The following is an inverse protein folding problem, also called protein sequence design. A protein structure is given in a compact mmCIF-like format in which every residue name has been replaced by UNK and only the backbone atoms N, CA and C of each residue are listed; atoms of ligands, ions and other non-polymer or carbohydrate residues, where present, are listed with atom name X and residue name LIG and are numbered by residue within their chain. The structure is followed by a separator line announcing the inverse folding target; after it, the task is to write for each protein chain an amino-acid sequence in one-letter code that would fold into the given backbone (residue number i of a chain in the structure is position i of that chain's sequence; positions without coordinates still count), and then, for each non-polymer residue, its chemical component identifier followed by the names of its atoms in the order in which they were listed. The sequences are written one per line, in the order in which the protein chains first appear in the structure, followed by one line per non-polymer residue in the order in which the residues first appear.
data_IF_299942039075
#
_entry.id   IF_299942039075
#
_cell.length_a   1.000
_cell.length_b   1.000
_cell.length_c   1.000
_cell.angle_alpha   90.00
_cell.angle_beta   90.00
_cell.angle_gamma   90.00
#
_symmetry.space_group_name_H-M   'P 1'
#
loop_
_entity.id
_entity.type
_entity.pdbx_description
1 polymer ?
#
# COMPACT_ATOMS: atom_id res chain seq x y z
N UNK A 1 3.99 -45.98 -21.45
CA UNK A 1 3.69 -45.86 -20.42
C UNK A 1 3.53 -44.42 -19.44
N UNK A 2 2.58 -43.63 -19.41
CA UNK A 2 2.26 -42.55 -18.57
C UNK A 2 2.18 -42.58 -17.49
N UNK A 3 2.85 -41.55 -16.64
CA UNK A 3 3.21 -41.30 -15.26
C UNK A 3 2.63 -40.05 -15.02
N UNK A 4 1.16 -40.61 -14.57
CA UNK A 4 0.60 -39.50 -13.74
C UNK A 4 0.82 -39.65 -12.36
N UNK A 5 0.82 -37.99 -12.14
CA UNK A 5 1.09 -37.21 -10.75
C UNK A 5 0.42 -35.77 -10.63
N UNK A 6 -0.86 -35.90 -10.95
CA UNK A 6 -1.74 -34.87 -10.98
C UNK A 6 -2.70 -35.23 -9.77
N UNK A 7 -2.01 -34.94 -8.40
CA UNK A 7 -2.96 -34.40 -7.04
C UNK A 7 -3.27 -32.86 -7.11
N UNK A 8 -3.95 -32.43 -8.32
CA UNK A 8 -3.98 -30.92 -8.12
C UNK A 8 -5.24 -30.78 -7.38
N UNK A 9 -5.12 -30.44 -6.11
CA UNK A 9 -6.48 -29.35 -5.54
C UNK A 9 -7.36 -28.49 -6.63
N UNK A 10 -8.76 -29.27 -6.60
CA UNK A 10 -9.53 -28.48 -7.62
C UNK A 10 -9.83 -27.52 -7.09
N UNK A 11 -10.22 -27.39 -5.81
CA UNK A 11 -10.65 -25.59 -5.56
C UNK A 11 -10.13 -25.86 -4.20
N UNK A 12 -10.18 -24.03 -3.83
CA UNK A 12 -9.54 -23.62 -2.56
C UNK A 12 -10.45 -22.74 -1.98
N UNK A 13 -10.78 -22.48 -0.70
CA UNK A 13 -11.40 -21.55 -0.04
C UNK A 13 -10.38 -20.93 0.71
N UNK A 14 -10.46 -19.46 0.64
CA UNK A 14 -9.29 -18.20 1.17
C UNK A 14 -10.27 -17.46 2.07
N UNK A 15 -9.22 -17.62 3.43
CA UNK A 15 -9.94 -16.72 4.51
C UNK A 15 -8.94 -15.45 4.70
N UNK A 16 -9.78 -14.27 4.57
CA UNK A 16 -8.27 -13.64 4.73
C UNK A 16 -8.53 -12.57 6.38
N UNK A 17 -7.82 -12.52 6.65
CA UNK A 17 -7.91 -11.57 8.27
C UNK A 17 -6.72 -10.96 7.67
N UNK A 18 -7.02 -9.23 8.30
CA UNK A 18 -6.11 -8.21 8.28
C UNK A 18 -7.29 -6.96 9.14
N UNK A 19 -5.93 -6.14 9.20
CA UNK A 19 -6.87 -4.81 9.57
C UNK A 19 -7.87 -3.90 9.17
N UNK A 20 -8.51 -3.56 10.06
CA UNK A 20 -9.76 -2.40 9.00
C UNK A 20 -8.94 -1.50 9.30
N UNK A 21 -9.76 -0.52 8.52
CA UNK A 21 -9.14 0.97 8.75
C UNK A 21 -9.26 1.65 9.85
N UNK A 22 -7.98 2.50 9.99
CA UNK A 22 -7.66 2.77 11.67
C UNK A 22 -7.03 4.55 11.21
N UNK A 23 -7.78 5.31 11.89
CA UNK A 23 -7.35 6.55 12.24
C UNK A 23 -7.28 7.26 13.83
N UNK A 24 -6.04 7.83 13.86
CA UNK A 24 -5.52 8.02 15.31
C UNK A 24 -4.96 9.60 15.64
N UNK A 25 -4.87 10.24 16.58
CA UNK A 25 -4.33 11.71 16.37
C UNK A 25 -2.83 11.91 15.61
N UNK A 26 -2.45 11.04 15.34
CA UNK A 26 -1.06 10.85 15.09
C UNK A 26 -1.14 9.79 14.10
N UNK A 27 -1.10 9.80 12.81
CA UNK A 27 -1.21 8.87 12.02
C UNK A 27 0.66 8.46 11.21
N UNK A 28 0.91 8.10 10.77
CA UNK A 28 2.41 7.46 9.81
C UNK A 28 2.01 6.87 9.07
N UNK A 29 3.10 5.86 8.13
CA UNK A 29 3.43 5.15 7.09
C UNK A 29 2.48 4.48 7.29
N UNK A 30 2.52 3.40 8.78
CA UNK A 30 2.46 2.13 8.96
C UNK A 30 0.54 2.33 8.73
N UNK A 31 -0.47 3.57 9.22
CA UNK A 31 -1.90 3.51 9.15
C UNK A 31 -2.05 3.73 7.81
N UNK A 32 -1.09 4.46 7.01
CA UNK A 32 -1.16 4.88 5.34
C UNK A 32 -1.30 3.42 4.57
N UNK A 33 -0.19 2.54 5.17
CA UNK A 33 -0.91 1.10 4.42
C UNK A 33 -1.51 0.55 4.66
N UNK A 34 -1.78 0.71 5.84
CA UNK A 34 -3.38 0.30 6.33
C UNK A 34 -4.66 0.64 5.54
N UNK A 35 -4.39 1.24 5.43
CA UNK A 35 -5.91 2.46 4.87
C UNK A 35 -5.78 2.14 3.53
N UNK A 36 -4.93 2.32 2.98
CA UNK A 36 -4.32 1.81 1.25
C UNK A 36 -4.73 0.59 0.99
N UNK A 37 -4.59 -0.29 1.51
CA UNK A 37 -4.62 -1.74 1.55
C UNK A 37 -6.71 -1.89 1.98
N UNK A 38 -7.39 -1.07 2.89
CA UNK A 38 -8.74 -1.00 3.04
C UNK A 38 -9.22 0.13 1.97
N UNK A 39 -8.62 0.41 0.90
CA UNK A 39 -9.13 0.99 -0.24
C UNK A 39 -9.28 0.10 -1.53
N UNK A 40 -8.10 -0.50 -1.49
CA UNK A 40 -8.41 -1.58 -2.41
C UNK A 40 -9.40 -2.73 -2.25
N UNK A 41 -9.64 -3.11 -1.19
CA UNK A 41 -10.61 -4.08 -0.54
C UNK A 41 -12.34 -3.51 -0.89
N UNK A 42 -12.12 -2.42 0.23
CA UNK A 42 -13.42 -1.66 -0.69
C UNK A 42 -13.66 -1.21 -2.05
N UNK A 43 -13.00 -0.89 -2.72
CA UNK A 43 -13.40 -0.83 -4.64
C UNK A 43 -13.75 -2.62 -5.04
N UNK A 44 -13.08 -3.23 -4.22
CA UNK A 44 -13.17 -4.91 -4.53
C UNK A 44 -14.66 -4.99 -4.16
N UNK A 45 -15.07 -4.90 -3.18
CA UNK A 45 -16.11 -5.09 -2.86
C UNK A 45 -17.64 -4.41 -3.22
N UNK A 46 -17.56 -3.06 -3.67
CA UNK A 46 -18.03 -2.34 -4.08
C UNK A 46 -18.66 -3.17 -5.42
N UNK A 47 -17.61 -2.85 -6.18
CA UNK A 47 -17.51 -3.57 -7.73
C UNK A 47 -18.21 -5.12 -7.58
N UNK A 48 -17.65 -5.77 -7.06
CA UNK A 48 -18.60 -7.29 -6.50
C UNK A 48 -20.12 -7.34 -6.38
N UNK A 49 -20.69 -6.67 -4.90
CA UNK A 49 -21.64 -6.20 -4.89
C UNK A 49 -22.67 -5.21 -6.09
N UNK A 50 -22.45 -4.84 -6.91
CA UNK A 50 -22.73 -4.20 -8.27
C UNK A 50 -23.20 -5.05 -9.27
N UNK A 51 -22.14 -6.14 -9.58
CA UNK A 51 -22.03 -7.34 -10.36
C UNK A 51 -23.30 -8.41 -9.75
N UNK A 52 -23.13 -8.74 -8.93
CA UNK A 52 -24.55 -9.37 -8.07
C UNK A 52 -25.54 -8.70 -8.11
N UNK A 53 -25.89 -7.24 -7.93
CA UNK A 53 -27.15 -6.80 -7.87
C UNK A 53 -27.97 -6.85 -9.70
N UNK A 54 -26.87 -6.10 -10.47
CA UNK A 54 -27.37 -5.88 -11.75
C UNK A 54 -28.05 -7.25 -12.05
N UNK A 55 -27.08 -8.42 -11.88
CA UNK A 55 -27.46 -10.12 -12.07
C UNK A 55 -28.54 -10.63 -11.62
N UNK A 56 -29.15 -10.18 -10.50
CA UNK A 56 -30.40 -10.54 -9.83
C UNK A 56 -31.52 -9.43 -10.48
N UNK A 57 -31.24 -8.22 -11.12
CA UNK A 57 -32.02 -7.32 -11.58
C UNK A 57 -32.48 -8.23 -13.47
N UNK A 58 -31.46 -8.27 -13.98
CA UNK A 58 -31.81 -8.74 -15.07
C UNK A 58 -32.70 -10.49 -15.25
N UNK A 59 -32.15 -11.41 -13.87
CA UNK A 59 -33.13 -12.00 -13.45
C UNK A 59 -34.11 -12.18 -13.31
N UNK A 60 -34.98 -11.14 -12.78
CA UNK A 60 -36.47 -10.45 -12.29
C UNK A 60 -37.12 -9.91 -13.48
N UNK A 61 -36.24 -9.32 -14.73
CA UNK A 61 -36.68 -8.97 -15.76
C UNK A 61 -36.56 -7.07 -15.72
N UNK A 62 -36.13 -6.80 -14.69
CA UNK A 62 -36.61 -5.30 -14.02
C UNK A 62 -35.37 -4.37 -14.96
N UNK A 63 -35.57 -3.66 -15.32
CA UNK A 63 -34.44 -2.34 -16.01
C UNK A 63 -33.51 -1.60 -15.10
N UNK A 64 -32.54 -2.23 -15.20
CA UNK A 64 -31.65 -1.68 -13.93
C UNK A 64 -31.25 -0.62 -14.68
N UNK A 65 -31.05 0.19 -13.47
CA UNK A 65 -31.18 1.78 -13.19
C UNK A 65 -29.62 2.36 -12.99
N UNK A 66 -28.89 3.14 -12.78
CA UNK A 66 -27.74 3.33 -12.46
C UNK A 66 -27.37 3.89 -11.06
N UNK A 67 -27.12 2.71 -10.10
CA UNK A 67 -27.00 3.59 -8.54
C UNK A 67 -25.73 4.74 -8.76
N UNK A 68 -25.96 5.84 -8.28
CA UNK A 68 -24.53 6.40 -7.72
C UNK A 68 -24.15 5.97 -6.55
N UNK A 69 -23.07 5.76 -6.94
CA UNK A 69 -21.99 5.30 -5.53
C UNK A 69 -20.51 6.29 -5.82
N UNK A 70 -19.79 6.04 -4.93
CA UNK A 70 -18.79 6.95 -4.49
C UNK A 70 -17.85 5.70 -5.32
N UNK A 71 -16.98 6.35 -6.34
CA UNK A 71 -15.65 5.22 -6.94
C UNK A 71 -14.54 6.56 -6.20
N UNK A 72 -13.79 5.16 -5.69
CA UNK A 72 -12.92 5.52 -4.83
C UNK A 72 -11.38 5.59 -5.61
N UNK A 73 -11.19 5.15 -7.00
CA UNK A 73 -10.46 5.03 -7.24
C UNK A 73 -9.49 6.37 -8.26
N UNK A 74 -10.27 7.41 -7.86
CA UNK A 74 -9.56 8.99 -7.83
C UNK A 74 -8.18 8.84 -6.51
N UNK A 75 -8.83 8.19 -5.65
CA UNK A 75 -7.95 7.69 -4.26
C UNK A 75 -7.02 7.10 -4.63
N UNK A 76 -7.24 5.87 -4.97
CA UNK A 76 -6.41 4.92 -5.52
C UNK A 76 -5.23 5.19 -6.39
N UNK A 77 -5.89 6.24 -7.20
CA UNK A 77 -4.62 6.28 -8.25
C UNK A 77 -3.61 7.69 -7.84
N UNK A 78 -4.50 8.80 -6.74
CA UNK A 78 -3.65 9.89 -5.74
C UNK A 78 -2.47 8.55 -5.44
N UNK A 79 -2.89 7.58 -4.67
CA UNK A 79 -1.80 6.49 -3.66
C UNK A 79 -0.88 5.77 -4.48
N UNK A 80 -1.28 4.82 -5.27
CA UNK A 80 -0.65 3.92 -5.99
C UNK A 80 -0.36 4.49 -7.63
N UNK A 81 -0.32 5.26 -8.36
CA UNK A 81 -0.51 5.60 -9.54
C UNK A 81 0.64 6.41 -9.91
N UNK A 82 0.72 6.61 -11.05
CA UNK A 82 2.45 6.87 -11.86
C UNK A 82 2.10 8.12 -11.26
N UNK A 83 3.36 8.72 -10.41
CA UNK A 83 3.64 9.82 -9.61
C UNK A 83 2.44 10.33 -8.52
N UNK A 84 2.02 9.19 -8.20
CA UNK A 84 1.47 9.04 -6.60
C UNK A 84 2.37 9.05 -5.46
N UNK A 85 1.46 9.01 -4.57
CA UNK A 85 2.42 9.01 -2.63
C UNK A 85 3.47 8.22 -3.09
N UNK A 86 3.04 6.78 -3.22
CA UNK A 86 4.30 5.80 -3.50
C UNK A 86 5.45 5.93 -4.16
N UNK A 87 4.87 6.52 -5.17
CA UNK A 87 5.94 6.40 -6.30
C UNK A 87 6.95 7.64 -6.23
N UNK A 88 6.05 8.71 -5.36
CA UNK A 88 7.20 9.74 -5.17
C UNK A 88 8.12 9.45 -3.91
N UNK A 89 7.18 8.87 -2.70
CA UNK A 89 7.77 8.19 -1.47
C UNK A 89 9.34 7.42 -2.24
N UNK A 90 8.57 6.24 -3.21
CA UNK A 90 10.31 5.56 -3.45
C UNK A 90 10.83 6.12 -4.03
N UNK A 91 10.86 7.39 -5.29
CA UNK A 91 12.01 8.03 -5.54
C UNK A 91 12.56 8.88 -4.59
N UNK A 92 12.11 9.62 -3.67
CA UNK A 92 12.66 10.16 -2.65
C UNK A 92 13.76 9.09 -1.80
N UNK A 93 13.68 8.18 -1.20
CA UNK A 93 14.17 6.70 -1.00
C UNK A 93 15.48 7.08 -1.82
N UNK A 94 15.78 7.06 -3.17
CA UNK A 94 16.83 6.71 -3.86
C UNK A 94 18.11 8.05 -3.85
N UNK A 95 17.64 8.71 -3.15
CA UNK A 95 17.92 10.12 -3.74
C UNK A 95 19.44 10.27 -2.57
N UNK A 96 20.60 10.65 -2.72
CA UNK A 96 21.49 10.48 -1.65
C UNK A 96 21.55 11.37 -0.32
N UNK A 97 20.48 12.16 -0.25
CA UNK A 97 20.38 12.94 0.55
C UNK A 97 18.31 12.77 1.10
N UNK A 98 17.68 11.56 1.11
CA UNK A 98 16.60 11.49 1.33
C UNK A 98 15.74 11.81 2.96
N UNK A 99 14.92 13.09 2.00
CA UNK A 99 14.33 13.89 3.17
C UNK A 99 12.64 13.78 3.38
N UNK A 100 12.53 13.30 4.55
CA UNK A 100 10.45 13.38 4.62
C UNK A 100 10.45 14.98 4.20
N UNK A 101 11.29 16.09 4.48
CA UNK A 101 10.46 17.05 4.16
C UNK A 101 10.37 17.72 2.73
N UNK A 102 11.46 17.29 1.69
CA UNK A 102 12.13 17.00 0.84
C UNK A 102 11.12 16.60 -0.01
N UNK A 103 10.39 15.16 -0.09
CA UNK A 103 8.78 14.57 -0.06
C UNK A 103 7.53 15.00 0.11
N UNK A 104 7.81 15.40 1.23
CA UNK A 104 6.40 17.01 1.44
C UNK A 104 6.23 17.60 0.46
N UNK A 105 7.43 18.26 0.26
CA UNK A 105 7.24 19.36 -1.02
C UNK A 105 6.82 19.00 -2.03
N UNK A 106 7.80 18.23 -2.75
CA UNK A 106 7.07 17.64 -3.94
C UNK A 106 5.90 17.02 -3.94
N UNK A 107 4.83 16.05 -2.84
CA UNK A 107 3.78 15.88 -2.80
C UNK A 107 2.69 16.75 -2.84
N UNK A 108 3.01 17.98 -2.10
CA UNK A 108 2.09 19.25 -2.27
C UNK A 108 2.31 20.00 -3.48
N UNK A 109 3.62 19.99 -4.16
CA UNK A 109 3.67 20.93 -5.58
C UNK A 109 2.99 19.68 -6.41
N UNK A 110 2.78 18.81 -6.38
CA UNK A 110 2.20 17.63 -7.48
C UNK A 110 0.58 17.98 -7.24
N UNK A 111 -0.09 17.23 -6.12
CA UNK A 111 -1.11 17.13 -5.95
C UNK A 111 -2.06 18.42 -5.06
N UNK A 112 -1.48 19.12 -4.45
CA UNK A 112 -2.19 20.03 -3.60
C UNK A 112 -3.06 21.36 -4.98
N UNK A 113 -4.70 21.25 -4.78
CA UNK A 113 -5.26 21.80 -5.55
C UNK A 113 -5.72 21.07 -6.74
N UNK A 114 -4.88 19.68 -7.25
CA UNK A 114 -4.96 18.86 -8.78
C UNK A 114 -6.01 17.93 -8.13
N UNK A 115 -5.46 17.45 -7.26
CA UNK A 115 -6.02 15.72 -7.06
C UNK A 115 -6.96 16.66 -5.82
N UNK A 116 -8.29 15.41 -5.91
CA UNK A 116 -9.40 16.03 -4.88
C UNK A 116 -9.26 15.40 -3.83
N UNK A 117 -8.68 14.33 -3.87
CA UNK A 117 -8.50 13.49 -2.40
C UNK A 117 -7.42 14.05 -1.91
N UNK A 118 -6.73 14.86 -1.92
CA UNK A 118 -5.26 15.05 -1.54
C UNK A 118 -5.71 16.73 -0.71
N UNK A 119 -5.31 16.67 0.10
CA UNK A 119 -5.47 18.33 0.74
C UNK A 119 -4.46 18.56 2.01
N UNK A 120 -4.47 19.35 2.63
CA UNK A 120 -3.15 20.32 3.80
C UNK A 120 -3.89 20.90 4.86
N UNK A 121 -3.73 20.68 5.96
CA UNK A 121 -3.80 21.37 7.09
C UNK A 121 -2.50 22.74 7.42
N UNK A 122 -3.61 23.89 7.41
CA UNK A 122 -2.77 25.28 7.57
C UNK A 122 -1.84 24.83 8.48
N UNK A 123 -1.86 24.32 10.10
CA UNK A 123 -1.29 24.02 10.77
C UNK A 123 -0.12 23.29 10.73
N UNK A 124 -0.30 22.64 9.89
CA UNK A 124 0.60 21.03 9.65
C UNK A 124 1.28 21.58 8.20
N UNK A 125 1.23 21.91 7.72
CA UNK A 125 1.79 22.32 6.24
C UNK A 125 3.09 22.08 5.69
N UNK A 126 4.43 21.99 6.86
CA UNK A 126 5.32 21.03 6.90
C UNK A 126 5.71 20.16 7.58
N UNK A 127 4.86 19.19 8.21
CA UNK A 127 4.83 18.15 8.60
C UNK A 127 3.89 16.58 7.74
N UNK A 128 3.08 17.31 7.45
CA UNK A 128 1.70 16.52 7.54
C UNK A 128 0.97 16.85 5.95
N UNK A 129 0.65 16.09 5.34
CA UNK A 129 -0.45 15.97 4.30
C UNK A 129 -2.03 14.80 4.63
N UNK A 130 -3.14 14.87 3.78
CA UNK A 130 -4.32 14.56 4.14
C UNK A 130 -4.74 14.10 3.42
N UNK A 131 -5.22 12.62 3.58
CA UNK A 131 -5.74 12.13 1.93
C UNK A 131 -7.26 11.65 2.79
N UNK A 132 -8.12 12.10 1.47
CA UNK A 132 -9.37 11.68 1.54
C UNK A 132 -9.89 10.04 1.24
N UNK A 133 -9.72 9.29 2.52
CA UNK A 133 -10.37 7.90 1.91
C UNK A 133 -11.93 7.61 2.03
N UNK A 134 -12.45 6.72 1.33
CA UNK A 134 -13.71 5.40 1.35
C UNK A 134 -14.63 6.29 2.84
N UNK A 135 -13.73 6.09 3.74
CA UNK A 135 -13.94 6.31 5.49
C UNK A 135 -13.85 7.92 5.49
N UNK A 136 -13.06 8.18 6.07
CA UNK A 136 -13.10 9.85 6.27
C UNK A 136 -11.20 10.42 5.56
N UNK A 137 -10.97 11.49 6.12
CA UNK A 137 -10.05 12.58 5.94
C UNK A 137 -9.10 12.41 7.11
N UNK A 138 -8.25 11.84 6.41
CA UNK A 138 -7.05 11.03 7.55
C UNK A 138 -5.08 12.31 7.64
N UNK A 139 -5.13 12.56 8.59
CA UNK A 139 -3.79 13.50 8.43
C UNK A 139 -2.36 12.37 8.83
N UNK A 140 -2.13 12.45 7.84
CA UNK A 140 -0.53 11.36 7.98
C UNK A 140 0.16 12.77 8.31
N UNK A 141 1.25 12.52 9.45
CA UNK A 141 2.96 12.93 9.65
C UNK A 141 4.19 12.25 8.99
N UNK A 142 4.54 13.02 8.39
CA UNK A 142 5.74 12.96 7.27
C UNK A 142 6.85 12.23 7.66
N UNK A 143 7.21 12.76 9.56
CA UNK A 143 8.13 12.24 10.14
C UNK A 143 8.46 10.83 10.03
N UNK A 144 10.00 10.11 9.67
CA UNK A 144 9.61 9.06 9.33
C UNK A 144 9.78 7.96 8.26
N UNK A 145 9.04 8.63 7.05
CA UNK A 145 8.25 7.77 6.03
C UNK A 145 9.31 7.65 5.20
N UNK A 146 10.11 8.03 5.33
CA UNK A 146 11.16 8.23 4.10
C UNK A 146 11.97 6.66 4.35
N UNK A 147 12.55 6.82 5.68
CA UNK A 147 13.02 6.15 6.55
C UNK A 147 12.43 4.53 6.82
N UNK A 148 11.29 4.76 7.36
CA UNK A 148 10.25 3.16 6.96
C UNK A 148 10.02 2.51 5.57
N UNK A 149 10.10 3.79 4.44
CA UNK A 149 10.13 2.90 3.38
C UNK A 149 11.62 2.63 2.82
N UNK A 150 12.63 2.77 3.08
CA UNK A 150 13.48 2.45 3.01
C UNK A 150 13.88 0.93 3.20
N UNK A 151 13.62 0.53 4.50
CA UNK A 151 13.77 -0.63 5.20
C UNK A 151 14.99 -1.21 4.82
N UNK A 152 15.77 -0.14 5.53
CA UNK A 152 17.12 -0.50 5.22
C UNK A 152 17.94 -1.40 6.45
N UNK A 153 18.49 -2.56 6.27
CA UNK A 153 18.92 -3.66 6.81
C UNK A 153 20.49 -3.66 6.61
N UNK A 154 21.44 -3.06 7.99
CA UNK A 154 22.73 -2.99 7.81
C UNK A 154 23.29 -3.94 7.12
N UNK A 155 24.22 -4.41 6.19
CA UNK A 155 25.04 -5.56 5.86
C UNK A 155 26.00 -6.00 6.09
N UNK A 156 26.62 -5.07 7.45
CA UNK A 156 27.43 -5.98 8.21
C UNK A 156 27.26 -6.79 9.05
N UNK A 157 25.59 -6.33 9.53
CA UNK A 157 24.58 -6.60 11.41
C UNK A 157 24.07 -7.90 9.79
N UNK A 158 24.23 -7.88 8.79
CA UNK A 158 23.21 -9.33 8.39
C UNK A 158 24.61 -9.94 8.23
N UNK A 159 25.50 -9.71 7.48
CA UNK A 159 26.96 -10.57 7.07
C UNK A 159 27.52 -11.69 8.68
N UNK A 160 27.05 -10.90 9.82
CA UNK A 160 27.15 -11.42 11.12
C UNK A 160 26.34 -12.86 11.34
N UNK A 161 25.07 -12.38 11.15
CA UNK A 161 24.02 -13.39 10.99
C UNK A 161 24.27 -14.77 9.99
N UNK A 162 24.64 -14.30 9.02
CA UNK A 162 25.25 -15.59 8.09
C UNK A 162 26.14 -16.10 8.30
N UNK A 163 27.46 -15.47 9.04
CA UNK A 163 28.18 -16.38 9.76
C UNK A 163 28.00 -16.98 11.13
N UNK A 164 27.30 -17.13 11.77
CA UNK A 164 26.73 -17.70 12.94
C UNK A 164 26.48 -19.04 12.88
N UNK A 165 26.71 -19.94 13.30
CA UNK A 165 26.81 -21.65 13.53
C UNK A 165 25.61 -21.78 14.78
N UNK A 166 25.37 -20.90 15.27
CA UNK A 166 24.52 -20.67 16.44
C UNK A 166 22.60 -20.93 15.55
N UNK A 167 22.15 -21.69 15.24
CA UNK A 167 21.03 -22.19 15.02
C UNK A 167 20.30 -22.21 13.55
N UNK A 168 19.76 -23.06 13.25
CA UNK A 168 19.52 -23.66 12.31
C UNK A 168 18.17 -22.97 11.79
N UNK A 169 17.56 -21.94 12.81
CA UNK A 169 16.55 -21.09 12.22
C UNK A 169 17.16 -19.90 11.72
N UNK A 170 17.78 -19.60 12.38
CA UNK A 170 18.81 -17.92 12.14
C UNK A 170 19.08 -18.05 10.23
N UNK A 171 19.51 -19.00 9.78
CA UNK A 171 20.18 -19.22 8.55
C UNK A 171 19.09 -19.40 7.85
N UNK A 172 17.55 -19.48 7.89
CA UNK A 172 16.61 -19.92 7.25
C UNK A 172 16.04 -18.49 7.58
N UNK A 173 16.10 -17.41 8.13
CA UNK A 173 15.10 -16.41 8.38
C UNK A 173 16.25 -15.30 7.01
N UNK A 174 17.49 -15.56 6.84
CA UNK A 174 18.23 -14.67 6.16
C UNK A 174 18.34 -15.16 4.46
N UNK A 175 17.69 -16.46 4.50
CA UNK A 175 17.82 -16.99 2.93
C UNK A 175 16.75 -16.99 2.29
N UNK A 176 15.58 -15.86 2.93
CA UNK A 176 14.46 -15.74 2.71
C UNK A 176 14.13 -14.43 1.89
N UNK A 177 13.95 -14.38 0.40
CA UNK A 177 13.81 -13.42 -0.72
C UNK A 177 12.50 -11.97 0.29
N UNK A 178 11.87 -12.52 1.21
CA UNK A 178 11.15 -11.24 1.85
C UNK A 178 11.90 -10.32 2.89
N UNK A 179 13.20 -10.86 3.45
CA UNK A 179 13.57 -10.23 4.50
C UNK A 179 14.93 -9.62 3.65
N UNK A 180 15.52 -9.99 2.12
CA UNK A 180 16.49 -9.23 1.41
C UNK A 180 15.77 -8.38 0.01
N UNK A 181 15.03 -7.28 0.39
CA UNK A 181 14.91 -6.01 -0.81
C UNK A 181 15.71 -7.32 -1.83
N UNK A 182 15.12 -7.27 -3.42
CA UNK A 182 15.46 -7.12 -4.38
C UNK A 182 16.05 -6.52 -4.79
N UNK A 183 16.53 -5.48 -4.12
CA UNK A 183 17.89 -4.15 -4.89
C UNK A 183 19.35 -4.56 -4.90
N UNK A 184 19.24 -5.89 -5.43
CA UNK A 184 20.92 -6.63 -5.49
C UNK A 184 21.33 -5.70 -7.06
N UNK A 185 20.93 -4.58 -7.11
CA UNK A 185 21.70 -4.20 -9.10
C UNK A 185 21.66 -2.73 -8.83
N UNK A 186 21.83 -2.25 -7.49
CA UNK A 186 22.59 -0.24 -7.72
C UNK A 186 24.00 -0.43 -7.28
N UNK A 187 24.92 -0.91 -8.42
CA UNK A 187 26.56 -0.46 -8.60
C UNK A 187 26.41 0.80 -8.77
N UNK A 188 27.55 1.33 -8.48
CA UNK A 188 27.55 3.15 -8.19
C UNK A 188 27.32 3.78 -9.61
#
# INVERSE_FOLDING_TARGET
AQKDLEGGRENFIGVLDIYGFETFDVNSFEQFCINYANEKLQQRFVFHVFKLEQEEYLREGLEWDFVDFYDNQPCIDLIEGPMGILSLLNDECKMPKASDSNWLARLVEKHLNRSPDFSQSKLGARTSFQVRHFAEVVAYTVAGFVEKNCDRVIREHAAIFERTSVSHSLCFLHSSPLICCPLKNCKP
#
